data_IF_014376929276
#
_entry.id   IF_014376929276
#
_cell.length_a   1.000
_cell.length_b   1.000
_cell.length_c   1.000
_cell.angle_alpha   90.00
_cell.angle_beta   90.00
_cell.angle_gamma   90.00
#
_symmetry.space_group_name_H-M   'P 1'
#
loop_
_entity.id
_entity.type
_entity.pdbx_description
1 polymer ?
#
# COMPACT_ATOMS: atom_id res chain seq x y z
N UNK A 1 -11.08 19.44 -22.19
CA UNK A 1 -10.55 17.97 -21.36
C UNK A 1 -9.94 17.64 -20.62
N UNK A 2 -9.96 18.92 -19.64
CA UNK A 2 -9.00 18.63 -18.22
C UNK A 2 -10.20 17.99 -17.30
N UNK A 3 -11.32 18.46 -16.94
CA UNK A 3 -12.25 17.41 -16.53
C UNK A 3 -12.15 15.68 -16.70
N UNK A 4 -11.84 15.27 -17.25
CA UNK A 4 -11.63 13.88 -17.75
C UNK A 4 -10.74 13.54 -17.30
N UNK A 5 -9.36 14.41 -17.59
CA UNK A 5 -8.19 13.70 -16.43
C UNK A 5 -8.08 14.03 -15.06
N UNK A 6 -8.88 15.26 -14.89
CA UNK A 6 -9.43 15.06 -13.31
C UNK A 6 -10.22 13.94 -12.54
N UNK A 7 -10.70 13.58 -13.68
CA UNK A 7 -12.01 12.10 -12.62
C UNK A 7 -11.24 10.81 -12.82
N UNK A 8 -9.98 10.97 -14.17
CA UNK A 8 -9.49 9.82 -14.16
C UNK A 8 -8.39 9.81 -12.76
N UNK A 9 -7.73 10.83 -12.69
CA UNK A 9 -6.36 11.32 -11.49
C UNK A 9 -6.97 10.79 -10.18
N UNK A 10 -8.97 11.14 -10.32
CA UNK A 10 -9.09 10.81 -8.62
C UNK A 10 -9.42 9.25 -8.68
N UNK A 11 -9.97 8.56 -9.75
CA UNK A 11 -9.92 7.32 -9.78
C UNK A 11 -8.65 6.59 -9.40
N UNK A 12 -7.41 6.56 -9.79
CA UNK A 12 -6.34 6.31 -9.61
C UNK A 12 -6.15 6.65 -8.12
N UNK A 13 -6.57 7.88 -7.91
CA UNK A 13 -5.60 8.31 -6.30
C UNK A 13 -6.55 7.15 -5.27
N UNK A 14 -8.13 6.99 -5.51
CA UNK A 14 -8.73 5.99 -4.82
C UNK A 14 -8.15 4.68 -5.12
N UNK A 15 -8.21 4.50 -6.12
CA UNK A 15 -7.37 2.96 -6.36
C UNK A 15 -5.88 2.85 -5.89
N UNK A 16 -5.03 3.69 -5.29
CA UNK A 16 -3.86 3.66 -4.64
C UNK A 16 -3.97 3.30 -3.21
N UNK A 17 -5.51 4.01 -2.59
CA UNK A 17 -6.00 3.60 -1.53
C UNK A 17 -6.12 2.46 -1.03
N UNK A 18 -6.80 1.76 -2.29
CA UNK A 18 -7.63 0.69 -2.14
C UNK A 18 -6.06 -0.44 -2.60
N UNK A 19 -4.91 -0.05 -3.19
CA UNK A 19 -4.28 -0.57 -3.70
C UNK A 19 -3.01 -0.45 -2.40
N UNK A 20 -3.28 0.27 -1.84
CA UNK A 20 -2.31 0.04 -0.05
C UNK A 20 -2.42 -1.64 0.38
N UNK A 21 -3.89 -1.50 0.54
CA UNK A 21 -4.06 -2.94 1.68
C UNK A 21 -4.11 -4.17 -0.02
N UNK A 22 -3.89 -3.72 -0.73
CA UNK A 22 -3.40 -5.10 -1.96
C UNK A 22 -2.52 -5.23 -2.51
N UNK A 23 -1.12 -6.32 -2.18
CA UNK A 23 0.14 -6.47 -2.43
C UNK A 23 0.26 -6.19 -3.69
N UNK A 24 -0.49 -6.80 -4.60
CA UNK A 24 -0.61 -6.72 -5.86
C UNK A 24 -0.25 -5.33 -6.52
N UNK A 25 -0.73 -4.65 -5.75
CA UNK A 25 -0.90 -2.65 -6.38
C UNK A 25 0.24 -1.81 -5.44
N UNK A 26 1.14 -1.27 -5.83
CA UNK A 26 1.69 -0.41 -5.63
C UNK A 26 0.99 0.73 -5.02
N UNK A 27 0.35 0.76 -4.40
CA UNK A 27 -0.45 2.34 -3.83
C UNK A 27 -0.28 3.20 -3.79
N UNK A 28 0.84 3.91 -3.04
CA UNK A 28 1.85 5.34 -3.24
C UNK A 28 1.83 5.47 -4.72
N UNK A 29 2.68 4.78 -5.91
CA UNK A 29 2.83 4.54 -6.89
C UNK A 29 1.45 5.06 -7.54
N UNK A 30 0.66 3.74 -7.50
CA UNK A 30 -0.96 4.38 -8.42
C UNK A 30 -1.39 5.62 -7.92
N UNK A 31 -1.91 6.04 -6.53
CA UNK A 31 -2.17 7.63 -6.11
C UNK A 31 -1.24 8.65 -7.28
N UNK A 32 0.09 8.30 -7.32
CA UNK A 32 1.22 9.34 -7.42
C UNK A 32 0.78 9.48 -9.56
N UNK A 33 0.31 8.93 -10.07
CA UNK A 33 0.05 8.46 -11.35
C UNK A 33 -1.47 9.00 -11.41
N UNK A 34 -2.48 9.52 -10.22
CA UNK A 34 -3.47 10.60 -10.28
C UNK A 34 -2.77 11.77 -9.88
N UNK A 35 -1.49 11.77 -9.21
CA UNK A 35 -1.12 13.48 -9.50
C UNK A 35 -0.56 13.44 -10.89
N UNK A 36 0.37 12.61 -11.22
CA UNK A 36 0.55 13.08 -12.99
C UNK A 36 -0.51 13.60 -13.59
N UNK A 37 -1.24 12.83 -14.04
CA UNK A 37 -2.94 12.70 -14.89
C UNK A 37 -3.20 14.12 -14.54
N UNK A 38 -3.24 14.71 -13.43
CA UNK A 38 -3.25 16.41 -12.38
C UNK A 38 -2.65 17.40 -13.69
N UNK A 39 -1.57 17.05 -13.44
CA UNK A 39 -0.27 18.05 -13.79
C UNK A 39 -0.47 18.35 -15.59
N UNK A 40 -0.72 17.05 -16.40
CA UNK A 40 -1.04 17.42 -17.81
C UNK A 40 -2.17 18.32 -17.81
N UNK A 41 -3.05 18.45 -17.02
CA UNK A 41 -3.84 19.77 -17.29
C UNK A 41 -3.32 21.17 -17.11
N UNK A 42 -4.13 21.85 -18.77
CA UNK A 42 -3.98 23.66 -18.70
C UNK A 42 -3.75 24.31 -17.54
N UNK A 43 -4.64 24.33 -16.45
CA UNK A 43 -5.07 24.43 -15.40
C UNK A 43 -4.14 25.02 -14.17
N UNK A 44 -3.03 23.92 -14.79
CA UNK A 44 -2.47 23.84 -13.35
C UNK A 44 -0.43 23.96 -13.77
N UNK A 45 -0.15 24.96 -13.07
CA UNK A 45 1.40 25.03 -13.08
C UNK A 45 1.96 23.94 -13.01
N UNK A 46 2.56 23.33 -14.12
CA UNK A 46 3.70 22.40 -14.73
C UNK A 46 5.22 22.66 -12.88
N UNK A 47 5.06 21.96 -12.02
CA UNK A 47 5.92 21.88 -10.85
C UNK A 47 6.62 20.58 -11.20
N UNK A 48 7.35 20.53 -11.94
CA UNK A 48 8.19 19.44 -12.12
C UNK A 48 8.69 19.16 -11.02
N UNK A 49 9.14 20.08 -10.28
CA UNK A 49 10.32 19.54 -8.78
C UNK A 49 9.34 18.96 -7.75
N UNK A 50 8.03 18.95 -7.67
CA UNK A 50 6.84 18.67 -7.03
C UNK A 50 6.49 17.01 -7.15
N UNK A 51 6.27 17.44 -8.39
CA UNK A 51 5.98 15.61 -8.94
C UNK A 51 7.23 15.02 -8.71
N UNK A 52 8.47 15.44 -8.92
CA UNK A 52 9.85 14.32 -8.76
C UNK A 52 9.96 14.07 -7.11
N UNK A 53 9.79 14.93 -6.39
CA UNK A 53 9.90 14.85 -4.54
C UNK A 53 9.03 13.53 -4.43
N UNK A 54 7.49 13.82 -4.98
CA UNK A 54 6.51 12.67 -4.52
C UNK A 54 6.43 11.51 -5.18
N UNK A 55 7.07 11.61 -6.46
CA UNK A 55 7.91 10.00 -7.25
C UNK A 55 8.81 9.37 -6.45
N UNK A 56 9.56 9.94 -6.01
CA UNK A 56 10.88 9.57 -5.24
C UNK A 56 10.44 9.02 -3.63
N UNK A 57 9.42 9.63 -3.19
CA UNK A 57 8.60 9.13 -1.90
C UNK A 57 7.49 8.13 -2.15
N UNK A 58 7.61 8.09 -3.08
CA UNK A 58 6.64 6.94 -3.52
C UNK A 58 7.09 5.69 -3.80
N UNK A 59 8.52 6.18 -4.36
CA UNK A 59 9.80 4.70 -4.55
C UNK A 59 9.79 4.02 -3.16
N UNK A 60 10.40 5.27 -2.89
CA UNK A 60 11.20 5.17 -1.24
C UNK A 60 10.15 4.20 -0.70
N UNK A 61 9.03 4.66 -0.16
CA UNK A 61 7.67 3.59 0.34
C UNK A 61 7.74 2.35 0.09
N UNK A 62 7.30 2.29 -1.54
CA UNK A 62 7.04 1.22 -2.21
C UNK A 62 8.60 -0.05 -1.79
N UNK A 63 9.82 0.57 -1.68
CA UNK A 63 10.90 0.17 -1.09
C UNK A 63 10.78 -0.60 0.38
N UNK A 64 10.36 0.03 1.16
CA UNK A 64 10.12 -0.31 2.11
C UNK A 64 9.14 -0.78 3.09
N UNK A 65 7.66 -1.32 1.98
CA UNK A 65 6.41 -1.88 2.13
C UNK A 65 7.39 -3.30 1.77
N UNK A 66 8.50 -3.54 1.41
CA UNK A 66 9.13 -4.90 1.03
C UNK A 66 9.91 -4.94 2.04
N UNK A 67 10.81 -4.48 2.23
CA UNK A 67 11.63 -3.99 3.53
C UNK A 67 11.07 -4.22 5.21
N UNK A 68 9.99 -3.72 5.65
CA UNK A 68 9.24 -3.54 6.51
C UNK A 68 8.55 -5.05 6.89
N UNK A 69 7.92 -5.57 6.43
CA UNK A 69 7.66 -7.00 6.95
C UNK A 69 8.48 -8.05 6.43
N UNK A 70 9.18 -7.86 5.57
CA UNK A 70 10.91 -9.00 5.64
C UNK A 70 11.57 -8.64 7.08
N UNK A 71 11.91 -7.24 8.08
CA UNK A 71 12.66 -7.23 8.84
C UNK A 71 11.49 -7.50 10.13
N UNK A 72 9.98 -7.17 10.03
CA UNK A 72 9.34 -8.15 10.98
C UNK A 72 9.30 -9.47 11.11
N UNK A 73 9.12 -10.19 10.42
CA UNK A 73 9.21 -11.61 10.51
C UNK A 73 10.56 -11.74 10.52
N UNK A 74 11.82 -11.38 10.21
CA UNK A 74 13.23 -11.89 10.87
C UNK A 74 13.75 -11.98 12.21
N UNK A 75 12.80 -10.36 12.69
CA UNK A 75 12.63 -9.89 14.22
C UNK A 75 12.36 -11.18 14.65
N UNK A 76 10.90 -11.26 14.75
CA UNK A 76 10.65 -12.37 16.07
C UNK A 76 10.59 -14.07 14.98
N UNK A 77 11.60 -13.71 14.54
CA UNK A 77 12.21 -15.51 14.52
C UNK A 77 11.93 -16.51 13.54
N UNK A 78 10.82 -15.36 12.68
CA UNK A 78 10.19 -16.03 11.11
C UNK A 78 11.27 -15.92 10.15
N UNK A 79 10.49 -16.78 9.10
CA UNK A 79 11.07 -17.21 7.99
C UNK A 79 10.71 -16.23 6.84
N UNK A 80 11.08 -17.14 5.62
CA UNK A 80 10.12 -16.24 4.11
C UNK A 80 8.93 -16.95 3.78
N UNK A 81 8.58 -18.42 4.60
CA UNK A 81 7.55 -18.62 4.31
C UNK A 81 6.71 -18.17 5.30
N UNK A 82 6.44 -17.49 6.34
CA UNK A 82 5.63 -16.60 7.28
C UNK A 82 5.71 -15.61 6.35
N UNK A 83 6.01 -15.13 5.54
CA UNK A 83 5.85 -14.01 4.95
C UNK A 83 5.22 -14.09 3.48
N UNK A 84 5.51 -14.77 3.03
CA UNK A 84 4.61 -14.98 1.40
C UNK A 84 3.42 -15.88 2.37
N UNK A 85 3.32 -16.94 3.25
CA UNK A 85 1.98 -17.35 4.03
C UNK A 85 1.39 -16.01 4.41
N UNK A 86 1.82 -14.87 4.80
CA UNK A 86 0.83 -13.43 5.30
C UNK A 86 0.04 -13.02 3.91
N UNK A 87 0.96 -12.75 2.82
CA UNK A 87 0.81 -12.35 1.71
C UNK A 87 -0.15 -12.81 0.76
N UNK A 88 -0.06 -14.28 0.61
CA UNK A 88 -1.44 -15.19 0.63
C UNK A 88 -2.81 -15.32 0.95
N UNK A 89 -2.32 -15.98 2.09
CA UNK A 89 -3.35 -15.37 3.62
C UNK A 89 -3.85 -13.82 3.37
N UNK A 90 -3.75 -12.82 2.69
CA UNK A 90 -4.68 -11.71 2.80
C UNK A 90 -5.27 -12.05 1.51
N UNK A 91 -4.69 -12.43 0.24
CA UNK A 91 -5.71 -12.60 -0.70
C UNK A 91 -6.52 -13.50 -0.73
N UNK A 92 -6.55 -14.85 0.09
CA UNK A 92 -7.76 -15.95 0.13
C UNK A 92 -8.33 -15.45 1.18
N UNK A 93 -8.16 -14.82 2.36
CA UNK A 93 -8.69 -13.73 3.16
C UNK A 93 -9.45 -12.74 2.67
N UNK A 94 -8.98 -12.01 1.85
CA UNK A 94 -9.92 -10.87 1.26
C UNK A 94 -11.19 -11.40 0.66
N UNK A 95 -10.99 -12.72 -0.27
CA UNK A 95 -11.51 -13.45 -0.94
C UNK A 95 -12.94 -14.04 -0.14
N UNK A 96 -12.34 -14.58 0.93
CA UNK A 96 -13.60 -15.22 1.65
C UNK A 96 -14.54 -14.57 2.69
N UNK A 97 -13.64 -13.31 3.35
CA UNK A 97 -13.48 -13.00 5.01
C UNK A 97 -14.12 -11.48 4.61
N UNK A 98 -14.02 -10.90 2.79
CA UNK A 98 -13.86 -9.77 2.89
C UNK A 98 -12.92 -8.95 3.81
N UNK A 99 -13.54 -7.39 4.15
CA UNK A 99 -12.83 -6.21 4.75
C UNK A 99 -12.05 -6.88 6.51
N UNK A 100 -12.66 -7.98 6.66
CA UNK A 100 -12.30 -8.85 8.25
C UNK A 100 -10.54 -9.53 7.71
N UNK A 101 -10.88 -10.29 6.24
CA UNK A 101 -9.66 -10.50 5.64
C UNK A 101 -8.58 -9.98 5.90
N UNK A 102 -8.40 -8.85 5.78
CA UNK A 102 -7.29 -8.02 5.66
C UNK A 102 -6.60 -8.65 7.22
N UNK A 103 -7.18 -8.59 8.38
CA UNK A 103 -6.45 -8.78 9.38
C UNK A 103 -6.30 -10.49 9.90
N UNK A 104 -7.26 -11.10 9.82
CA UNK A 104 -7.83 -12.92 10.05
C UNK A 104 -6.41 -13.21 8.49
N UNK A 105 -6.80 -13.09 7.59
CA UNK A 105 -6.01 -13.65 6.25
C UNK A 105 -4.39 -13.57 6.66
N UNK A 106 -3.69 -12.61 6.68
CA UNK A 106 -2.41 -12.33 6.69
C UNK A 106 -1.57 -13.39 7.90
N UNK A 107 -2.58 -13.10 9.08
CA UNK A 107 -1.93 -14.00 10.73
C UNK A 107 -2.60 -15.08 10.25
N UNK A 108 -3.58 -16.05 9.75
CA UNK A 108 -3.40 -17.42 9.51
C UNK A 108 -2.86 -18.18 9.02
N UNK A 109 -2.46 -16.90 7.46
CA UNK A 109 -1.77 -17.51 6.63
C UNK A 109 -0.10 -17.20 6.85
N UNK A 110 0.42 -16.45 7.96
CA UNK A 110 1.98 -16.40 7.96
C UNK A 110 1.58 -18.03 8.75
N UNK A 111 1.44 -18.03 10.10
CA UNK A 111 1.10 -18.97 11.03
C UNK A 111 1.10 -20.32 9.80
N UNK A 112 0.37 -20.56 8.94
CA UNK A 112 0.29 -21.73 8.03
C UNK A 112 1.51 -21.67 7.98
N UNK A 113 2.19 -21.04 7.16
CA UNK A 113 3.16 -21.02 5.91
C UNK A 113 4.29 -21.03 7.21
N UNK A 114 4.41 -21.06 8.42
CA UNK A 114 5.69 -21.43 9.24
C UNK A 114 5.81 -22.75 9.58
N UNK A 115 4.45 -23.19 9.84
CA UNK A 115 3.99 -24.44 10.02
C UNK A 115 4.50 -25.39 9.43
N UNK A 116 3.92 -24.86 7.98
CA UNK A 116 4.80 -25.88 7.35
C UNK A 116 5.85 -26.04 7.17
N UNK A 117 6.65 -25.08 7.31
CA UNK A 117 8.32 -24.96 7.61
C UNK A 117 8.97 -25.40 8.41
N UNK A 118 8.39 -25.21 9.57
CA UNK A 118 8.92 -25.97 10.68
C UNK A 118 8.31 -26.81 12.07
N UNK A 119 7.53 -27.48 11.49
CA UNK A 119 5.92 -27.85 12.20
C UNK A 119 6.39 -28.37 14.10
N UNK A 120 8.00 -28.48 14.07
CA UNK A 120 8.36 -28.62 15.49
C UNK A 120 7.93 -28.10 16.51
N UNK A 121 7.61 -26.71 16.31
CA UNK A 121 7.50 -25.79 16.88
C UNK A 121 6.31 -24.87 16.95
N UNK A 122 5.23 -25.21 17.27
CA UNK A 122 4.51 -23.93 17.30
C UNK A 122 4.24 -22.82 18.21
N UNK A 123 4.80 -23.03 18.98
CA UNK A 123 5.33 -21.53 19.84
C UNK A 123 5.78 -20.22 19.08
N UNK A 124 7.18 -21.28 18.58
CA UNK A 124 8.24 -20.39 17.69
C UNK A 124 7.16 -19.62 16.65
N UNK A 125 6.48 -20.54 15.75
CA UNK A 125 5.61 -20.47 14.18
C UNK A 125 4.51 -19.42 14.58
N UNK A 126 3.89 -19.69 15.95
CA UNK A 126 3.13 -18.11 16.41
C UNK A 126 3.86 -16.79 16.79
N UNK A 127 4.55 -17.02 16.89
CA UNK A 127 5.57 -15.78 17.56
C UNK A 127 6.39 -15.20 15.88
N UNK A 128 6.61 -15.92 15.31
CA UNK A 128 7.10 -15.47 13.77
C UNK A 128 5.81 -15.09 13.12
N UNK A 129 4.65 -15.55 13.12
CA UNK A 129 3.60 -15.53 12.22
C UNK A 129 2.88 -14.01 12.79
N UNK A 130 2.90 -13.54 14.64
CA UNK A 130 2.72 -12.23 14.59
C UNK A 130 3.89 -11.09 14.30
N UNK A 131 4.97 -11.82 14.00
CA UNK A 131 6.17 -10.61 13.71
C UNK A 131 5.83 -10.53 12.11
N UNK A 132 5.72 -11.15 11.46
CA UNK A 132 4.70 -11.14 9.97
C UNK A 132 3.95 -10.24 9.72
N UNK A 133 2.63 -10.91 10.40
CA UNK A 133 1.57 -9.79 10.58
C UNK A 133 1.91 -8.31 10.83
N UNK A 134 2.41 -7.94 11.89
CA UNK A 134 2.86 -6.79 12.63
C UNK A 134 3.43 -6.00 11.29
N UNK A 135 4.56 -6.77 11.02
CA UNK A 135 5.17 -6.66 9.87
C UNK A 135 4.68 -6.09 8.74
N UNK A 136 4.04 -6.56 7.93
CA UNK A 136 2.86 -6.50 7.07
C UNK A 136 2.09 -5.01 7.02
N UNK A 137 1.34 -5.49 8.55
CA UNK A 137 0.66 -3.93 8.96
C UNK A 137 1.12 -2.88 8.88
N UNK A 138 2.04 -2.87 9.40
CA UNK A 138 3.19 -1.59 9.19
C UNK A 138 3.53 -1.48 7.96
N UNK A 139 4.07 -2.09 7.42
CA UNK A 139 4.04 -1.40 5.53
C UNK A 139 2.93 -1.39 5.03
N UNK A 140 2.07 -1.68 5.16
CA UNK A 140 0.39 -1.47 4.78
C UNK A 140 -0.37 -0.06 5.24
N UNK A 141 0.03 0.26 6.63
CA UNK A 141 -0.25 1.81 7.36
C UNK A 141 1.06 2.59 6.60
N UNK A 142 1.90 2.35 6.68
CA UNK A 142 2.89 3.69 5.64
C UNK A 142 2.31 3.84 4.21
N UNK A 143 2.17 2.85 3.33
CA UNK A 143 1.58 3.05 2.38
C UNK A 143 0.16 3.75 2.17
N UNK A 144 -0.77 3.20 3.06
CA UNK A 144 -2.37 4.21 3.56
C UNK A 144 -2.07 5.23 3.74
N UNK A 145 -0.85 5.53 4.61
CA UNK A 145 -1.37 7.00 4.66
C UNK A 145 -0.30 7.79 3.41
N UNK A 146 0.70 7.69 3.08
CA UNK A 146 0.96 8.16 2.06
C UNK A 146 0.40 8.41 0.57
N UNK A 147 -0.69 7.49 0.37
CA UNK A 147 -1.91 7.22 -0.60
C UNK A 147 -2.79 8.32 -0.56
N UNK A 148 -3.07 8.59 1.12
CA UNK A 148 -3.88 9.61 1.29
C UNK A 148 -3.66 10.98 1.75
N UNK A 149 -2.22 11.19 2.13
CA UNK A 149 -1.06 12.36 1.28
C UNK A 149 -1.66 12.76 0.22
N UNK A 150 -1.30 11.60 -0.76
CA UNK A 150 -1.61 12.17 -2.32
C UNK A 150 -2.96 12.58 -2.82
N UNK A 151 -3.88 11.64 -1.73
CA UNK A 151 -5.38 12.33 -2.43
C UNK A 151 -5.19 13.32 -1.64
N UNK A 152 -5.29 13.89 -0.77
CA UNK A 152 -5.20 15.21 -0.25
C UNK A 152 -4.83 15.98 -0.77
N UNK A 153 -3.29 16.19 -1.75
CA UNK A 153 -2.12 16.69 -2.48
C UNK A 153 -3.25 17.18 -3.80
N UNK A 154 -3.86 16.14 -3.86
CA UNK A 154 -4.82 15.96 -5.53
C UNK A 154 -5.97 16.74 -5.23
N UNK A 155 -6.74 16.50 -4.14
CA UNK A 155 -8.15 17.57 -3.90
C UNK A 155 -7.65 19.22 -3.22
N UNK A 156 -6.52 19.22 -2.91
CA UNK A 156 -6.14 20.76 -2.05
C UNK A 156 -5.87 21.42 -4.10
N UNK A 157 -4.70 20.69 -4.78
CA UNK A 157 -4.34 21.16 -6.06
C UNK A 157 -5.69 21.89 -6.77
N UNK A 158 -6.95 21.28 -7.09
CA UNK A 158 -8.09 21.23 -7.63
C UNK A 158 -8.87 22.28 -6.75
N UNK A 159 -8.45 22.11 -5.50
CA UNK A 159 -8.93 23.65 -4.54
C UNK A 159 -8.48 25.12 -5.06
N UNK A 160 -7.14 24.84 -5.03
CA UNK A 160 -6.37 26.11 -5.55
C UNK A 160 -6.52 26.39 -6.91
N UNK A 161 -6.45 25.85 -7.63
CA UNK A 161 -7.49 25.78 -8.86
C UNK A 161 -8.76 25.99 -9.48
N UNK A 162 -9.94 26.27 -8.80
CA UNK A 162 -11.25 25.97 -8.50
C UNK A 162 -11.69 26.66 -9.53
N UNK A 163 -11.36 27.97 -9.54
CA UNK A 163 -11.72 29.06 -10.91
C UNK A 163 -10.97 29.28 -11.96
N UNK A 164 -9.96 28.19 -11.91
CA UNK A 164 -9.42 27.56 -13.90
C UNK A 164 -10.16 26.49 -13.97
N UNK A 165 -10.67 25.62 -12.99
CA UNK A 165 -11.73 24.42 -13.99
C UNK A 165 -13.12 24.40 -13.98
N UNK A 166 -13.99 25.84 -13.13
CA UNK A 166 -15.27 25.71 -12.88
C UNK A 166 -15.12 27.23 -13.36
#
# INVERSE_FOLDING_TARGET
MDIILVIIGFVFCLFGIIGSFLPILPGPITSWIGLLLLHFTDAITRDWVFLGITLAISIIVWVLDYVVPALGTKKFGGTKYGMIGSSLGLIVGLLYLGPFGIIIGPFVGAYAGEFIKDSSNSSKAFKAALGSFIGFLAGTFIKFIVSLVFLVLFVRSIWEQWDAFF
#
